data_IF_138948102349
#
_entry.id   IF_138948102349
#
_cell.length_a   1.000
_cell.length_b   1.000
_cell.length_c   1.000
_cell.angle_alpha   90.00
_cell.angle_beta   90.00
_cell.angle_gamma   90.00
#
_symmetry.space_group_name_H-M   'P 1'
#
loop_
_entity.id
_entity.type
_entity.pdbx_description
1 polymer ?
#
# COMPACT_ATOMS: atom_id res chain seq x y z
N UNK A 1 -9.36 9.37 -3.43
CA UNK A 1 -10.65 9.24 -3.80
C UNK A 1 -10.60 7.88 -4.43
N UNK A 2 -9.94 7.17 -5.33
CA UNK A 2 -9.85 5.61 -6.35
C UNK A 2 -10.07 5.15 -4.82
N UNK A 3 -8.82 5.12 -4.28
CA UNK A 3 -9.25 4.03 -3.01
C UNK A 3 -10.25 4.20 -1.70
N UNK A 4 -11.21 5.39 -1.55
CA UNK A 4 -12.11 5.75 -0.62
C UNK A 4 -13.41 5.08 -1.34
N UNK A 5 -13.60 5.09 -2.55
CA UNK A 5 -14.58 4.57 -3.53
C UNK A 5 -14.67 2.58 -3.13
N UNK A 6 -13.67 2.15 -3.07
CA UNK A 6 -13.27 1.24 -3.08
C UNK A 6 -13.83 0.03 -1.82
N UNK A 7 -12.83 1.49 -0.93
CA UNK A 7 -12.67 0.61 0.39
C UNK A 7 -14.59 0.86 0.89
N UNK A 8 -15.25 1.38 0.56
CA UNK A 8 -16.61 1.86 1.22
C UNK A 8 -17.05 0.90 0.25
N UNK A 9 -17.68 0.31 -0.74
CA UNK A 9 -18.20 -0.70 -1.97
C UNK A 9 -18.24 -1.76 -1.19
N UNK A 10 -17.23 -2.19 -0.54
CA UNK A 10 -17.15 -3.59 0.45
C UNK A 10 -18.34 -3.55 1.54
N UNK A 11 -18.73 -2.12 2.14
CA UNK A 11 -19.89 -2.48 3.55
C UNK A 11 -21.11 -1.64 3.20
N UNK A 12 -21.00 -1.76 1.26
CA UNK A 12 -22.49 -1.46 0.90
C UNK A 12 -23.13 -2.88 0.48
N UNK A 13 -23.14 -3.76 1.08
CA UNK A 13 -23.75 -5.44 0.28
C UNK A 13 -25.31 -5.37 0.82
N UNK A 14 -26.13 -5.47 -0.36
CA UNK A 14 -27.52 -5.77 -0.56
C UNK A 14 -27.97 -7.12 0.42
N UNK A 15 -28.59 -7.27 1.16
CA UNK A 15 -28.96 -8.78 1.87
C UNK A 15 -30.50 -8.90 0.99
N UNK A 16 -29.81 -9.17 0.18
CA UNK A 16 -30.94 -10.34 -1.09
C UNK A 16 -31.15 -11.67 -0.40
N UNK A 17 -32.76 -11.83 -0.52
CA UNK A 17 -32.99 -13.04 -0.48
C UNK A 17 -32.76 -14.58 -1.74
N UNK A 18 -31.71 -15.38 -1.31
CA UNK A 18 -31.06 -16.09 -2.31
C UNK A 18 -30.10 -17.17 -1.83
N UNK A 19 -29.90 -17.90 -2.39
CA UNK A 19 -28.62 -19.13 -2.39
C UNK A 19 -27.32 -17.77 -2.86
N UNK A 20 -26.03 -19.01 -2.22
CA UNK A 20 -24.33 -18.45 -2.52
C UNK A 20 -24.50 -17.22 -2.15
N UNK A 21 -23.90 -16.41 -3.21
CA UNK A 21 -23.29 -14.76 -3.66
C UNK A 21 -24.25 -14.12 -3.84
N UNK A 22 -25.97 -14.16 -3.43
CA UNK A 22 -26.97 -13.61 -4.08
C UNK A 22 -27.23 -11.83 -2.84
N UNK A 23 -27.09 -10.73 -3.74
CA UNK A 23 -27.03 -9.13 -3.51
C UNK A 23 -25.44 -8.98 -2.94
N UNK A 24 -24.48 -10.01 -3.18
CA UNK A 24 -22.90 -9.82 -2.92
C UNK A 24 -22.74 -8.71 -3.97
N UNK A 25 -22.04 -7.16 -3.96
CA UNK A 25 -21.31 -6.21 -4.51
C UNK A 25 -20.01 -6.16 -4.21
N UNK A 26 -19.14 -6.52 -5.46
CA UNK A 26 -17.72 -7.18 -5.01
C UNK A 26 -16.82 -5.81 -5.99
N UNK A 27 -15.75 -5.60 -5.74
CA UNK A 27 -15.07 -5.24 -6.23
C UNK A 27 -13.54 -5.31 -5.85
N UNK A 28 -12.50 -4.81 -6.52
CA UNK A 28 -11.42 -5.14 -5.85
C UNK A 28 -11.11 -5.03 -4.79
N UNK A 29 -10.06 -5.10 -3.77
CA UNK A 29 -9.73 -5.27 -2.64
C UNK A 29 -8.40 -4.48 -2.30
N UNK A 30 -8.03 -3.47 -2.47
CA UNK A 30 -6.90 -2.89 -1.88
C UNK A 30 -6.48 -2.94 -0.53
N UNK A 31 -5.50 -3.51 -0.60
CA UNK A 31 -4.49 -3.45 0.29
C UNK A 31 -4.06 -2.15 1.39
N UNK A 32 -2.97 -2.11 1.59
CA UNK A 32 -2.64 -0.69 2.37
C UNK A 32 -1.65 0.37 1.28
N UNK A 33 -1.36 -0.53 0.44
CA UNK A 33 -0.56 0.33 -1.18
C UNK A 33 -1.96 0.97 -1.90
N UNK A 34 -1.51 2.32 -2.06
CA UNK A 34 -1.78 3.09 -3.49
C UNK A 34 -1.33 1.99 -4.70
N UNK A 35 -2.11 1.59 -5.41
CA UNK A 35 -2.60 0.65 -6.80
C UNK A 35 -3.13 1.22 -7.63
N UNK A 36 -2.87 1.59 -8.82
CA UNK A 36 -3.63 2.07 -9.95
C UNK A 36 -3.93 0.52 -10.32
N UNK A 37 -5.65 0.74 -10.47
CA UNK A 37 -6.83 0.03 -10.66
C UNK A 37 -7.66 0.66 -11.57
N UNK A 38 -8.03 -0.81 -12.81
CA UNK A 38 -9.14 -0.40 -13.35
C UNK A 38 -10.33 -0.55 -12.89
N UNK A 39 -10.75 -0.93 -11.56
CA UNK A 39 -11.92 -1.04 -11.02
C UNK A 39 -12.82 -0.04 -10.55
N UNK A 40 -11.42 1.25 -10.36
CA UNK A 40 -12.06 2.79 -10.25
C UNK A 40 -11.18 3.87 -11.44
N UNK A 41 -11.62 4.04 -12.22
CA UNK A 41 -10.69 5.22 -13.20
C UNK A 41 -11.83 6.70 -13.11
N UNK A 42 -10.56 7.48 -12.74
CA UNK A 42 -11.05 9.07 -12.99
C UNK A 42 -10.83 9.81 -14.11
N UNK A 43 -11.55 9.97 -15.02
CA UNK A 43 -11.59 10.40 -15.74
C UNK A 43 -11.65 12.70 -15.51
N UNK A 44 -11.76 13.24 -16.74
CA UNK A 44 -11.99 14.82 -16.48
C UNK A 44 -13.06 15.28 -16.30
N UNK A 45 -14.27 14.50 -16.59
CA UNK A 45 -15.32 14.57 -16.13
C UNK A 45 -16.44 13.39 -16.36
N UNK A 46 -15.83 12.51 -15.77
CA UNK A 46 -16.49 10.99 -15.52
C UNK A 46 -15.35 9.94 -14.41
N UNK A 47 -16.04 9.62 -13.56
CA UNK A 47 -16.04 8.36 -12.87
C UNK A 47 -16.32 7.24 -13.16
N UNK A 48 -15.30 6.29 -14.17
CA UNK A 48 -16.00 5.00 -14.01
C UNK A 48 -15.70 4.06 -13.15
N UNK A 49 -16.57 3.14 -12.30
CA UNK A 49 -16.45 2.19 -11.48
C UNK A 49 -17.01 0.71 -11.69
N UNK A 50 -16.22 -0.23 -11.79
CA UNK A 50 -16.46 -1.30 -12.07
C UNK A 50 -16.55 -2.62 -10.70
N UNK A 51 -17.34 -3.07 -11.06
CA UNK A 51 -17.92 -4.34 -9.78
C UNK A 51 -19.12 -5.20 -10.15
N UNK A 52 -18.98 -6.47 -9.63
CA UNK A 52 -20.05 -7.29 -9.74
C UNK A 52 -20.64 -7.49 -8.83
N UNK A 53 -21.85 -7.90 -9.57
CA UNK A 53 -23.24 -7.93 -8.61
C UNK A 53 -23.78 -9.49 -8.63
N UNK A 54 -23.37 -9.86 -7.14
CA UNK A 54 -24.38 -11.41 -7.49
C UNK A 54 -26.08 -11.49 -7.20
N UNK A 55 -26.08 -12.15 -8.37
CA UNK A 55 -27.31 -12.34 -8.76
C UNK A 55 -28.40 -12.92 -7.87
N UNK A 56 -29.64 -12.49 -7.47
CA UNK A 56 -29.94 -13.04 -6.12
C UNK A 56 -30.92 -14.45 -6.91
N UNK A 57 -30.67 -15.79 -6.16
CA UNK A 57 -31.12 -16.57 -6.71
C UNK A 57 -31.69 -17.67 -5.95
N UNK A 58 -32.73 -18.58 -6.55
CA UNK A 58 -32.58 -19.78 -5.48
C UNK A 58 -32.53 -20.79 -6.62
N UNK A 59 -31.33 -22.09 -6.25
CA UNK A 59 -30.63 -23.00 -6.88
C UNK A 59 -30.65 -21.84 -9.23
N UNK A 60 -31.32 -22.58 -9.91
CA UNK A 60 -30.66 -21.56 -11.06
C UNK A 60 -31.82 -20.72 -11.16
N UNK A 61 -33.02 -20.34 -10.49
CA UNK A 61 -33.78 -19.40 -10.70
C UNK A 61 -33.61 -17.73 -10.39
N UNK A 62 -33.26 -16.81 -11.16
CA UNK A 62 -32.91 -15.70 -11.39
C UNK A 62 -34.43 -15.24 -9.97
N UNK A 63 -34.18 -14.63 -8.69
CA UNK A 63 -35.20 -13.85 -8.42
C UNK A 63 -34.98 -12.35 -8.74
N UNK A 64 -35.98 -12.25 -9.76
CA UNK A 64 -35.90 -10.69 -10.16
C UNK A 64 -36.50 -9.62 -9.84
N UNK A 65 -37.68 -9.97 -8.78
CA UNK A 65 -38.06 -8.75 -7.99
C UNK A 65 -36.87 -8.25 -7.02
N UNK A 66 -35.82 -9.00 -6.37
CA UNK A 66 -34.76 -8.49 -5.78
C UNK A 66 -33.75 -7.89 -6.63
N UNK A 67 -33.64 -8.41 -7.58
CA UNK A 67 -32.90 -7.69 -8.49
C UNK A 67 -32.90 -6.57 -9.23
N UNK A 68 -34.03 -6.40 -9.21
CA UNK A 68 -34.77 -4.56 -9.61
C UNK A 68 -34.58 -3.80 -8.38
N UNK A 69 -34.72 -4.34 -7.46
CA UNK A 69 -34.32 -3.69 -6.43
C UNK A 69 -33.31 -3.32 -6.08
N UNK A 70 -31.90 -3.98 -6.06
CA UNK A 70 -30.47 -3.92 -6.50
C UNK A 70 -30.11 -2.56 -7.14
N UNK A 71 -30.94 -2.95 -8.33
CA UNK A 71 -30.11 -1.92 -9.57
C UNK A 71 -31.15 -0.53 -9.82
N UNK A 72 -32.48 -0.59 -9.29
CA UNK A 72 -32.93 0.69 -8.77
C UNK A 72 -33.25 1.36 -7.95
N UNK A 73 -33.38 0.85 -7.00
CA UNK A 73 -33.53 1.16 -5.37
C UNK A 73 -31.88 1.74 -4.47
N UNK A 74 -31.04 0.50 -4.97
CA UNK A 74 -30.10 0.23 -3.82
C UNK A 74 -29.32 0.64 -5.06
N UNK A 75 -28.56 0.36 -5.77
CA UNK A 75 -27.60 0.78 -6.87
C UNK A 75 -27.24 2.35 -6.94
N UNK A 76 -28.54 3.01 -7.16
CA UNK A 76 -28.35 4.63 -6.99
C UNK A 76 -27.87 5.43 -5.93
N UNK A 77 -28.54 4.99 -4.70
CA UNK A 77 -28.25 5.05 -3.03
C UNK A 77 -26.73 4.80 -3.05
N UNK A 78 -25.92 3.70 -3.59
CA UNK A 78 -25.05 3.65 -3.57
C UNK A 78 -23.54 4.89 -3.81
N UNK A 79 -24.50 4.96 -5.32
CA UNK A 79 -23.92 5.64 -6.72
C UNK A 79 -23.64 7.30 -5.60
N UNK A 80 -24.92 7.98 -5.21
CA UNK A 80 -24.51 9.09 -4.61
C UNK A 80 -23.39 9.07 -2.78
N UNK A 81 -23.77 8.18 -2.41
CA UNK A 81 -22.93 7.47 -1.28
C UNK A 81 -21.70 7.88 -1.80
N UNK A 82 -21.21 6.83 -2.60
CA UNK A 82 -19.93 6.85 -2.66
C UNK A 82 -19.38 7.89 -3.88
N UNK A 83 -19.64 7.99 -5.11
CA UNK A 83 -19.09 9.33 -5.80
C UNK A 83 -19.21 10.95 -5.60
N UNK A 84 -20.65 11.20 -4.72
CA UNK A 84 -20.88 12.75 -4.59
C UNK A 84 -20.25 13.32 -3.42
N UNK A 85 -19.31 14.06 -3.83
CA UNK A 85 -18.76 15.10 -3.15
C UNK A 85 -19.34 15.38 -1.87
N UNK A 86 -20.42 15.82 -2.00
CA UNK A 86 -21.06 16.30 -0.83
C UNK A 86 -21.71 15.69 0.54
N UNK A 87 -21.43 14.10 -0.41
CA UNK A 87 -21.89 12.86 0.67
C UNK A 87 -20.60 12.21 1.16
N UNK A 88 -19.68 12.77 0.85
CA UNK A 88 -18.14 12.40 1.48
C UNK A 88 -18.00 13.31 2.94
N UNK A 89 -17.18 12.57 3.77
CA UNK A 89 -16.70 12.89 4.70
C UNK A 89 -14.78 13.64 3.75
N UNK A 90 -15.15 15.36 4.00
CA UNK A 90 -13.97 16.03 3.48
C UNK A 90 -12.94 16.23 3.93
N UNK A 91 -12.99 15.80 5.63
CA UNK A 91 -12.00 15.88 6.27
C UNK A 91 -10.53 14.81 6.03
N UNK A 92 -11.41 13.61 5.29
CA UNK A 92 -10.60 12.15 5.21
C UNK A 92 -9.87 12.33 3.58
N UNK A 93 -11.13 12.91 2.82
CA UNK A 93 -10.31 13.24 1.13
C UNK A 93 -9.31 14.34 1.64
N UNK A 94 -9.30 15.47 2.11
CA UNK A 94 -8.36 16.33 2.45
C UNK A 94 -6.77 15.57 3.28
N UNK A 95 -7.17 14.68 3.95
CA UNK A 95 -6.12 14.11 4.60
C UNK A 95 -5.88 13.22 3.43
N UNK A 96 -6.03 12.50 2.53
CA UNK A 96 -5.62 11.39 1.62
C UNK A 96 -4.82 12.40 0.54
N UNK A 97 -5.47 13.73 0.16
CA UNK A 97 -5.17 14.54 -0.74
C UNK A 97 -3.48 15.03 -0.22
N UNK A 98 -3.51 15.73 0.94
CA UNK A 98 -2.70 16.37 1.82
C UNK A 98 -1.47 15.12 1.64
N UNK A 99 -1.44 13.55 1.93
CA UNK A 99 -0.87 12.54 1.81
C UNK A 99 0.12 12.30 0.73
N UNK A 100 -1.17 12.23 -0.44
CA UNK A 100 -0.34 12.16 -1.85
C UNK A 100 0.81 13.15 -1.94
N UNK A 101 0.19 14.50 -1.80
CA UNK A 101 1.23 15.53 -2.55
C UNK A 101 2.81 15.39 -1.23
N UNK A 102 2.21 14.79 -0.39
CA UNK A 102 3.49 15.00 0.77
C UNK A 102 4.43 13.77 0.51
N UNK A 103 3.90 12.54 -0.20
CA UNK A 103 4.27 11.72 -0.59
C UNK A 103 5.61 11.72 -2.24
N UNK A 104 4.23 12.27 -3.11
CA UNK A 104 5.02 13.16 -4.18
C UNK A 104 6.29 13.99 -3.86
N UNK A 105 5.90 14.72 -2.94
CA UNK A 105 7.12 15.53 -2.53
C UNK A 105 8.33 14.56 -1.85
N UNK A 106 8.36 13.67 -1.43
CA UNK A 106 9.66 12.70 -0.93
C UNK A 106 9.84 12.10 -2.21
N UNK A 107 9.51 11.68 -2.88
CA UNK A 107 9.73 11.22 -3.80
C UNK A 107 10.69 11.97 -5.12
N UNK A 108 10.28 13.08 -5.26
CA UNK A 108 10.99 14.19 -5.69
C UNK A 108 12.57 14.34 -4.75
N UNK A 109 12.32 14.64 -4.26
CA UNK A 109 13.42 14.92 -3.13
C UNK A 109 14.57 13.36 -3.00
N UNK A 110 13.84 12.27 -3.16
CA UNK A 110 14.74 11.58 -3.33
C UNK A 110 15.58 11.23 -4.40
N UNK A 111 15.16 12.07 -5.68
CA UNK A 111 15.77 12.33 -6.72
C UNK A 111 16.79 13.08 -6.54
N UNK A 112 16.65 14.44 -6.03
CA UNK A 112 16.91 15.55 -5.70
C UNK A 112 18.71 15.37 -5.01
N UNK A 113 18.14 14.84 -3.80
CA UNK A 113 19.41 14.42 -3.22
C UNK A 113 20.04 12.69 -3.02
N UNK A 114 19.86 12.00 -4.21
CA UNK A 114 20.34 11.24 -5.09
C UNK A 114 20.15 10.07 -3.38
N UNK A 115 18.75 10.04 -3.28
CA UNK A 115 18.75 8.72 -2.68
C UNK A 115 18.01 7.35 -3.05
N UNK A 116 17.71 6.77 -2.37
CA UNK A 116 17.45 5.47 -2.57
C UNK A 116 15.76 5.44 -2.19
N UNK A 117 15.80 5.90 -0.95
CA UNK A 117 14.45 5.70 0.66
C UNK A 117 15.10 6.49 1.28
N UNK A 118 13.36 6.79 1.43
CA UNK A 118 13.48 7.71 3.33
C UNK A 118 12.86 7.43 4.03
N UNK A 119 12.94 6.55 4.98
CA UNK A 119 11.91 5.86 6.05
C UNK A 119 12.04 6.95 7.48
N UNK A 120 11.02 7.49 7.54
CA UNK A 120 10.07 8.47 8.40
C UNK A 120 10.32 7.98 9.82
N UNK A 121 11.03 8.66 11.01
CA UNK A 121 10.58 8.48 12.31
C UNK A 121 9.54 8.35 12.58
N UNK A 122 8.85 7.67 13.85
CA UNK A 122 7.65 7.39 14.49
C UNK A 122 7.14 6.12 13.13
N UNK A 123 7.46 5.71 12.35
CA UNK A 123 6.57 4.70 11.28
C UNK A 123 6.57 3.35 11.81
N UNK A 124 5.63 2.79 11.95
CA UNK A 124 5.11 1.51 12.33
C UNK A 124 5.70 0.63 11.21
N UNK A 125 6.60 -0.01 11.16
CA UNK A 125 7.34 -0.71 10.25
C UNK A 125 6.90 -2.53 10.12
N UNK A 126 6.39 -3.01 11.52
CA UNK A 126 5.76 -4.31 11.95
C UNK A 126 4.79 -4.25 11.54
N UNK A 127 4.45 -5.50 10.94
CA UNK A 127 3.08 -5.94 10.39
C UNK A 127 2.41 -7.12 11.89
N UNK A 128 0.84 -7.19 11.93
CA UNK A 128 0.12 -7.61 12.63
C UNK A 128 0.86 -9.20 12.79
N UNK A 129 0.56 -9.74 11.47
CA UNK A 129 1.17 -11.46 10.90
C UNK A 129 1.89 -11.32 10.07
N UNK A 130 2.46 -12.08 9.93
CA UNK A 130 3.53 -12.65 8.26
C UNK A 130 2.31 -12.23 7.51
N UNK A 131 1.17 -12.62 7.23
CA UNK A 131 0.15 -12.30 6.15
C UNK A 131 -1.13 -11.23 6.26
N UNK A 132 -0.84 -10.67 7.08
CA UNK A 132 -1.41 -9.30 6.91
C UNK A 132 -0.78 -8.08 6.96
N UNK A 133 -1.11 -7.22 6.03
CA UNK A 133 -0.81 -6.23 5.90
C UNK A 133 -1.27 -5.08 6.64
N UNK A 134 -1.61 -5.47 7.72
CA UNK A 134 -1.64 -3.82 8.99
C UNK A 134 -1.03 -4.18 9.74
N UNK A 135 -0.65 -2.53 10.20
CA UNK A 135 0.29 -2.22 11.10
C UNK A 135 -0.01 -2.86 12.79
N UNK A 136 1.39 -3.18 13.21
CA UNK A 136 1.13 -3.87 14.79
C UNK A 136 0.96 -3.10 15.52
N UNK A 137 -0.02 -3.39 16.17
CA UNK A 137 -0.69 -2.57 17.68
C UNK A 137 0.77 -2.60 18.48
N UNK A 138 0.91 -1.41 19.41
CA UNK A 138 1.88 -1.47 20.68
C UNK A 138 3.56 -1.58 19.89
N UNK A 139 3.84 -1.94 18.73
CA UNK A 139 5.19 -2.19 18.25
C UNK A 139 5.68 -0.75 18.72
N UNK A 140 7.13 -1.02 18.68
CA UNK A 140 8.31 0.43 18.42
C UNK A 140 8.01 0.87 16.98
N UNK A 141 8.14 2.25 16.97
CA UNK A 141 7.76 2.51 15.89
C UNK A 141 9.80 3.13 15.48
N UNK A 142 10.22 3.38 14.71
CA UNK A 142 11.13 3.54 13.95
C UNK A 142 11.89 4.74 14.85
N UNK A 143 13.18 4.46 14.47
CA UNK A 143 13.80 5.38 15.08
C UNK A 143 15.08 5.63 13.96
N UNK A 144 15.43 6.27 13.69
CA UNK A 144 16.88 6.60 12.09
C UNK A 144 18.07 6.97 13.36
N UNK A 145 19.07 6.26 12.92
CA UNK A 145 20.63 6.52 13.53
C UNK A 145 20.86 7.99 13.33
N UNK A 146 21.29 8.57 14.15
CA UNK A 146 21.68 9.99 13.69
C UNK A 146 22.63 10.15 12.41
N UNK A 147 23.62 9.64 12.29
CA UNK A 147 24.73 9.62 11.12
C UNK A 147 23.66 9.04 9.59
N UNK A 148 22.76 8.94 9.67
CA UNK A 148 21.63 8.62 8.43
C UNK A 148 20.42 9.88 8.16
N UNK A 149 20.30 10.24 9.48
CA UNK A 149 18.88 11.01 9.61
C UNK A 149 19.20 12.58 9.01
N UNK A 150 17.95 12.89 8.41
CA UNK A 150 17.83 13.90 7.82
C UNK A 150 16.40 14.49 8.02
N UNK A 151 16.06 15.95 7.44
CA UNK A 151 14.80 16.61 7.72
C UNK A 151 14.13 17.00 6.41
N UNK A 152 13.22 16.51 5.91
CA UNK A 152 12.36 17.18 4.83
C UNK A 152 11.31 17.65 5.23
N UNK A 153 11.09 19.25 4.88
CA UNK A 153 9.79 19.73 5.15
C UNK A 153 8.86 19.74 3.80
N UNK A 154 7.51 19.05 4.34
CA UNK A 154 6.43 18.37 3.22
C UNK A 154 5.62 19.70 3.70
N UNK A 155 5.37 19.25 2.17
CA UNK A 155 4.17 20.62 1.88
C UNK A 155 2.76 20.50 2.84
N UNK A 156 2.04 19.48 3.44
CA UNK A 156 1.25 19.10 4.03
C UNK A 156 1.55 18.80 5.56
N UNK A 157 2.61 18.37 5.91
CA UNK A 157 2.83 18.01 6.99
C UNK A 157 3.90 18.95 7.70
N UNK A 158 4.91 19.32 6.97
CA UNK A 158 5.92 20.62 7.49
C UNK A 158 7.04 19.53 8.03
N UNK A 159 7.76 19.87 9.06
CA UNK A 159 9.28 19.02 8.85
C UNK A 159 8.68 17.68 9.27
N UNK A 160 9.93 16.94 8.92
CA UNK A 160 9.78 15.28 8.99
C UNK A 160 11.07 15.05 9.43
N UNK A 161 11.38 14.11 10.24
CA UNK A 161 13.03 13.29 9.92
C UNK A 161 12.97 12.28 10.03
N UNK A 162 13.76 11.53 9.49
CA UNK A 162 13.56 10.16 8.89
C UNK A 162 15.54 10.08 8.63
N UNK A 163 15.38 8.55 8.68
CA UNK A 163 16.72 8.27 7.96
C UNK A 163 16.37 8.33 5.78
N UNK A 164 17.97 8.54 5.81
CA UNK A 164 17.69 8.45 4.34
C UNK A 164 19.23 7.72 4.10
N UNK A 165 18.83 6.36 3.15
CA UNK A 165 19.22 5.81 2.39
C UNK A 165 19.96 6.43 0.97
N UNK A 166 21.21 6.64 0.99
CA UNK A 166 22.05 7.51 -0.30
C UNK A 166 22.29 5.94 -1.15
N UNK A 167 22.43 6.04 -2.73
CA UNK A 167 22.30 5.31 -3.77
C UNK A 167 24.02 5.12 -3.02
N UNK A 168 24.36 3.46 -4.18
CA UNK A 168 25.44 2.68 -3.39
C UNK A 168 25.03 1.69 -2.58
N UNK A 169 26.55 1.07 -2.20
CA UNK A 169 26.24 -0.22 -1.11
C UNK A 169 25.75 -0.12 0.08
N UNK A 170 24.92 0.02 0.89
CA UNK A 170 24.33 -0.20 1.96
C UNK A 170 23.56 -1.68 2.48
N UNK A 171 24.47 -1.92 3.65
CA UNK A 171 24.89 -2.70 4.29
C UNK A 171 23.94 -2.86 5.29
N UNK A 172 22.72 -3.93 5.75
CA UNK A 172 21.97 -3.76 6.84
C UNK A 172 21.96 -4.98 7.30
N UNK A 173 22.96 -5.22 8.38
CA UNK A 173 23.53 -6.17 9.62
C UNK A 173 22.23 -6.10 10.96
N UNK A 174 22.74 -7.10 12.17
CA UNK A 174 22.45 -7.58 13.22
C UNK A 174 22.03 -8.72 13.59
N UNK A 175 21.57 -9.04 14.52
CA UNK A 175 21.69 -10.38 15.46
C UNK A 175 19.69 -10.80 14.71
N UNK A 176 19.57 -11.87 15.34
CA UNK A 176 18.19 -12.60 14.95
C UNK A 176 17.07 -11.49 15.58
N UNK A 177 16.20 -11.63 15.10
CA UNK A 177 14.65 -10.67 15.78
C UNK A 177 14.92 -8.91 15.53
N UNK A 178 16.43 -8.40 15.31
CA UNK A 178 16.20 -7.29 15.47
C UNK A 178 15.74 -6.23 14.21
N UNK A 179 14.67 -6.69 13.23
CA UNK A 179 14.04 -5.76 12.57
C UNK A 179 14.59 -5.75 11.04
N UNK A 180 15.50 -6.52 10.84
CA UNK A 180 16.39 -6.55 9.13
C UNK A 180 14.82 -6.99 8.72
N UNK A 181 14.41 -7.95 8.56
CA UNK A 181 13.63 -8.23 7.98
C UNK A 181 12.39 -8.01 7.69
N UNK A 182 11.92 -7.05 8.47
CA UNK A 182 11.19 -5.99 8.47
C UNK A 182 11.09 -4.88 8.27
N UNK A 183 12.65 -3.69 8.24
CA UNK A 183 12.85 -2.24 7.50
C UNK A 183 12.73 -3.32 6.16
N UNK A 184 13.75 -4.87 5.75
CA UNK A 184 13.99 -4.35 4.35
C UNK A 184 12.44 -4.34 3.62
N UNK A 185 11.08 -5.23 4.10
CA UNK A 185 9.81 -5.52 3.67
C UNK A 185 8.93 -4.08 3.84
N UNK A 186 9.63 -3.00 4.62
CA UNK A 186 9.18 -1.55 4.51
C UNK A 186 9.51 -1.34 3.26
N UNK A 187 10.91 -1.19 2.89
CA UNK A 187 11.75 -0.54 2.12
C UNK A 187 10.76 -1.55 0.27
N UNK A 188 10.92 -2.31 0.38
CA UNK A 188 10.33 -3.32 -0.68
C UNK A 188 8.85 -2.64 -1.14
N UNK A 189 7.73 -2.59 0.28
CA UNK A 189 6.55 -1.83 -0.20
C UNK A 189 6.48 -0.24 -0.18
N UNK A 190 7.56 0.01 -0.12
CA UNK A 190 7.76 1.56 -0.18
C UNK A 190 7.93 2.27 -1.77
N UNK A 191 7.76 1.21 -2.53
CA UNK A 191 7.77 1.58 -3.89
C UNK A 191 6.49 2.07 -4.42
N UNK A 192 5.53 1.81 -3.46
CA UNK A 192 4.07 2.03 -3.34
C UNK A 192 3.79 3.77 -2.63
N UNK A 193 2.97 4.30 -2.49
CA UNK A 193 2.22 4.81 -1.63
C UNK A 193 1.64 3.98 -0.68
N UNK A 194 1.79 4.65 0.42
CA UNK A 194 0.68 3.74 1.64
C UNK A 194 -0.77 4.88 1.72
N UNK A 195 -1.65 4.07 2.35
CA UNK A 195 -2.72 5.22 2.92
C UNK A 195 -2.83 5.71 4.05
N UNK A 196 -3.52 6.58 4.70
CA UNK A 196 -3.59 7.33 6.11
C UNK A 196 -3.23 6.22 7.21
N UNK A 197 -3.08 6.04 8.32
CA UNK A 197 -3.27 5.20 9.35
C UNK A 197 -2.63 3.70 8.87
N UNK A 198 -1.83 3.82 7.54
CA UNK A 198 -0.82 2.68 7.70
C UNK A 198 0.08 2.51 8.11
N UNK A 199 1.30 3.34 9.56
CA UNK A 199 1.98 3.71 9.74
C UNK A 199 3.65 3.39 8.86
N UNK A 200 3.16 3.28 7.60
CA UNK A 200 4.30 3.65 6.61
C UNK A 200 4.28 4.67 5.20
N UNK A 201 3.44 5.55 5.89
CA UNK A 201 3.10 6.57 5.01
C UNK A 201 3.95 7.13 4.61
N UNK A 202 5.04 7.58 5.37
CA UNK A 202 6.86 8.03 4.51
C UNK A 202 7.85 7.43 4.61
N UNK A 203 7.24 6.16 4.30
CA UNK A 203 8.28 4.73 4.02
C UNK A 203 8.40 5.02 2.53
N UNK A 204 9.35 5.55 2.16
CA UNK A 204 9.31 6.04 0.50
C UNK A 204 10.99 5.72 -0.41
N UNK A 205 10.58 4.56 -1.17
CA UNK A 205 11.44 4.12 -1.82
C UNK A 205 11.63 4.47 -3.23
N UNK A 206 12.71 4.26 -3.81
CA UNK A 206 12.57 4.39 -5.26
C UNK A 206 11.87 3.34 -6.05
N UNK A 207 10.86 4.15 -7.15
CA UNK A 207 10.04 3.25 -7.75
C UNK A 207 10.63 2.30 -8.58
N UNK A 208 12.04 2.40 -8.79
CA UNK A 208 12.52 1.49 -9.85
C UNK A 208 13.32 0.55 -9.06
N UNK A 209 13.02 0.15 -7.73
CA UNK A 209 13.31 -0.55 -7.00
C UNK A 209 12.69 -1.71 -7.04
N UNK A 210 13.58 -2.88 -6.91
CA UNK A 210 13.21 -4.55 -7.13
C UNK A 210 13.83 -5.29 -5.98
N UNK A 211 13.16 -6.04 -5.45
CA UNK A 211 14.09 -7.44 -4.74
C UNK A 211 14.30 -8.86 -5.21
N UNK A 212 15.43 -8.95 -5.26
CA UNK A 212 16.27 -10.02 -5.93
C UNK A 212 16.36 -11.00 -4.34
N UNK A 213 15.97 -12.13 -4.52
CA UNK A 213 15.81 -13.11 -3.43
C UNK A 213 16.14 -14.39 -4.01
N UNK A 214 16.94 -15.17 -4.04
CA UNK A 214 17.70 -16.51 -4.43
C UNK A 214 16.08 -17.45 -3.44
N UNK A 215 16.02 -18.18 -4.54
CA UNK A 215 14.63 -19.55 -3.31
C UNK A 215 15.54 -20.37 -2.86
N UNK A 216 14.96 -21.39 -1.78
CA UNK A 216 15.63 -22.26 -1.18
C UNK A 216 16.09 -23.50 -1.94
N UNK A 217 16.68 -24.14 -1.75
CA UNK A 217 17.48 -25.39 -3.17
C UNK A 217 17.42 -25.32 -4.57
N UNK A 218 17.51 -23.70 -4.67
CA UNK A 218 18.29 -23.26 -6.40
C UNK A 218 19.78 -23.01 -5.77
N UNK A 219 20.82 -23.65 -6.60
CA UNK A 219 22.44 -23.23 -6.57
C UNK A 219 22.31 -22.32 -7.87
N UNK A 220 23.03 -21.18 -7.34
CA UNK A 220 23.87 -20.24 -7.79
C UNK A 220 24.93 -20.46 -8.45
N UNK A 221 25.25 -20.73 -9.93
CA UNK A 221 26.63 -20.90 -10.45
C UNK A 221 27.18 -19.59 -11.16
N UNK A 222 28.50 -19.73 -11.10
CA UNK A 222 29.29 -19.24 -11.79
C UNK A 222 28.95 -17.37 -12.16
N UNK A 223 28.51 -17.32 -10.84
CA UNK A 223 28.61 -15.70 -10.27
C UNK A 223 29.82 -15.08 -10.06
N UNK A 224 30.37 -14.41 -10.24
CA UNK A 224 31.20 -13.21 -9.92
C UNK A 224 30.99 -12.65 -8.87
N UNK A 225 31.70 -12.89 -7.14
CA UNK A 225 31.51 -12.03 -6.41
C UNK A 225 32.62 -11.27 -6.05
N UNK A 226 33.67 -11.24 -6.94
CA UNK A 226 35.04 -10.54 -6.55
C UNK A 226 34.56 -9.41 -5.73
N UNK A 227 33.74 -8.35 -6.08
CA UNK A 227 33.30 -6.98 -6.29
C UNK A 227 33.06 -6.96 -4.52
N UNK A 228 32.63 -8.54 -3.77
CA UNK A 228 32.13 -8.06 -2.61
C UNK A 228 33.23 -8.98 -1.73
N UNK A 229 34.20 -10.05 -2.31
CA UNK A 229 34.57 -11.07 -1.24
C UNK A 229 36.00 -11.41 -2.66
N UNK A 230 36.84 -11.01 -1.81
CA UNK A 230 38.62 -11.22 -2.53
C UNK A 230 39.19 -12.59 -2.34
N UNK A 231 38.89 -12.48 -0.81
CA UNK A 231 39.89 -13.67 -0.43
C UNK A 231 38.62 -14.36 1.01
N UNK A 232 38.41 -15.63 0.64
CA UNK A 232 38.25 -16.37 1.38
C UNK A 232 38.22 -17.16 2.47
N UNK A 233 38.29 -16.68 4.10
CA UNK A 233 39.18 -16.97 5.32
C UNK A 233 39.60 -18.66 5.20
N UNK A 234 38.67 -19.15 4.21
CA UNK A 234 39.52 -20.83 4.21
C UNK A 234 39.85 -21.52 2.89
N UNK A 235 40.57 -20.45 2.50
CA UNK A 235 41.71 -20.42 0.80
C UNK A 235 41.00 -21.86 0.11
N UNK A 236 39.81 -21.84 0.43
CA UNK A 236 39.41 -22.34 -1.32
C UNK A 236 38.82 -21.69 -2.64
N UNK A 237 39.37 -21.66 -2.89
CA UNK A 237 39.13 -20.95 -4.85
C UNK A 237 37.53 -21.54 -5.35
#
# INVERSE_FOLDING_TARGET
>A
QRQMCIRDSGRLSFKAKGSGKSGLIATSRPGQEVLSRTACEIGRNEITARFEVGFPAFGRTINSGELIRIFFDFLPGCVENVFFYRRQNNAEIKKHITLADDQQFIRNELKRLALVSFVADGSILPRETGVSDRPMKGSVAFHSPDSLRITLNLPGHGPISGMAIHRGITLIVGGGYHGKSTLLKALESGVYNHIPGDGREYVITDETAVKLRAEDGRSINHVDISLFIRDLPNKKD
#
